data_IF_806041536499
#
_entry.id   IF_806041536499
#
_cell.length_a   1.000
_cell.length_b   1.000
_cell.length_c   1.000
_cell.angle_alpha   90.00
_cell.angle_beta   90.00
_cell.angle_gamma   90.00
#
_symmetry.space_group_name_H-M   'P 1'
#
loop_
_entity.id
_entity.type
_entity.pdbx_description
1 polymer ?
#
# COMPACT_ATOMS: atom_id res chain seq x y z
N UNK A 1 9.62 -24.75 -7.95
CA UNK A 1 8.31 -24.80 -7.57
C UNK A 1 8.75 -22.99 -7.34
N UNK A 2 8.27 -21.72 -7.91
CA UNK A 2 8.45 -20.09 -8.01
C UNK A 2 7.92 -19.90 -6.50
N UNK A 3 8.65 -19.48 -5.96
CA UNK A 3 8.08 -18.91 -4.59
C UNK A 3 8.33 -16.91 -5.02
N UNK A 4 7.04 -16.62 -4.81
CA UNK A 4 7.04 -14.94 -5.41
C UNK A 4 8.12 -14.72 -4.03
N UNK A 5 9.14 -13.17 -4.45
CA UNK A 5 9.42 -12.54 -3.32
C UNK A 5 9.14 -11.38 -2.78
N UNK A 6 9.09 -10.78 -1.92
CA UNK A 6 9.24 -9.52 -1.29
C UNK A 6 9.76 -8.80 -2.10
N UNK A 7 9.28 -7.37 -2.34
CA UNK A 7 10.20 -6.04 -3.06
C UNK A 7 11.54 -5.98 -1.90
N UNK A 8 11.71 -6.59 -0.54
CA UNK A 8 13.01 -6.28 -0.09
C UNK A 8 13.80 -7.58 -0.39
N UNK A 9 13.59 -9.09 -0.38
CA UNK A 9 13.70 -9.95 -1.59
C UNK A 9 14.59 -9.91 -2.88
N UNK A 10 13.45 -9.56 -3.40
CA UNK A 10 13.99 -9.49 -4.86
C UNK A 10 14.71 -7.86 -4.96
N UNK A 11 15.17 -7.31 -4.33
CA UNK A 11 15.88 -6.07 -4.14
C UNK A 11 17.20 -6.55 -3.58
N UNK A 12 17.13 -7.61 -2.75
CA UNK A 12 18.41 -8.07 -2.12
C UNK A 12 19.12 -9.44 -3.18
N UNK A 13 18.25 -10.22 -3.81
CA UNK A 13 18.15 -11.16 -5.02
C UNK A 13 18.72 -10.46 -6.14
N UNK A 14 18.58 -9.42 -5.99
CA UNK A 14 18.87 -8.86 -7.83
C UNK A 14 20.44 -8.20 -7.46
N UNK A 15 20.70 -7.70 -6.32
CA UNK A 15 22.23 -7.32 -6.16
C UNK A 15 23.01 -8.37 -5.88
N UNK A 16 22.39 -9.67 -5.50
CA UNK A 16 23.12 -11.13 -5.44
C UNK A 16 23.63 -11.25 -7.15
N UNK A 17 22.69 -11.38 -7.29
CA UNK A 17 22.64 -11.58 -9.06
C UNK A 17 24.12 -10.82 -9.85
N UNK A 18 23.78 -9.70 -9.64
CA UNK A 18 24.76 -8.41 -9.74
C UNK A 18 26.24 -8.53 -9.34
N UNK A 19 26.59 -9.20 -8.15
CA UNK A 19 27.78 -9.84 -7.83
C UNK A 19 28.07 -10.97 -8.10
N UNK A 20 27.53 -11.79 -8.47
CA UNK A 20 27.56 -13.08 -8.22
C UNK A 20 28.22 -13.67 -9.87
N UNK A 21 29.10 -14.66 -9.36
CA UNK A 21 30.73 -15.09 -10.78
C UNK A 21 29.13 -16.30 -11.25
N UNK A 22 29.36 -15.77 -12.44
CA UNK A 22 28.42 -17.48 -13.03
C UNK A 22 28.87 -18.47 -13.32
N UNK A 23 30.14 -18.82 -13.39
CA UNK A 23 30.66 -19.84 -13.53
C UNK A 23 31.00 -21.03 -11.98
N UNK A 24 30.93 -19.94 -11.01
CA UNK A 24 31.31 -20.26 -9.19
C UNK A 24 29.81 -20.76 -8.83
N UNK A 25 28.87 -19.64 -9.28
CA UNK A 25 27.82 -19.34 -8.45
C UNK A 25 27.82 -18.67 -7.65
N UNK A 26 29.11 -18.16 -6.79
CA UNK A 26 29.28 -17.38 -5.54
C UNK A 26 29.54 -15.80 -6.15
N UNK A 27 28.84 -15.31 -4.86
CA UNK A 27 28.60 -14.27 -4.83
C UNK A 27 29.41 -13.10 -3.68
N UNK A 28 29.96 -12.28 -3.90
CA UNK A 28 30.62 -11.11 -2.17
C UNK A 28 30.45 -9.68 -2.89
N UNK A 29 29.58 -9.02 -1.93
CA UNK A 29 29.76 -7.74 -1.80
C UNK A 29 29.50 -7.07 -0.74
N UNK A 30 30.00 -6.05 -0.60
CA UNK A 30 29.86 -5.06 0.24
C UNK A 30 28.87 -4.64 1.12
N UNK A 31 28.28 -5.03 2.49
CA UNK A 31 27.13 -4.30 3.26
C UNK A 31 26.63 -2.26 2.85
N UNK A 32 27.72 -1.49 2.30
CA UNK A 32 28.03 -0.42 2.34
C UNK A 32 27.12 -0.69 0.50
N UNK A 33 26.83 -1.62 -0.21
CA UNK A 33 26.21 -1.46 -1.54
C UNK A 33 24.86 -1.78 -0.91
N UNK A 34 24.18 -2.18 0.02
CA UNK A 34 22.65 -1.99 0.38
C UNK A 34 21.59 -1.16 0.18
N UNK A 35 20.99 -0.70 -0.50
CA UNK A 35 19.99 0.23 -0.51
C UNK A 35 20.01 0.48 1.21
N UNK A 36 19.05 1.82 1.82
CA UNK A 36 18.71 2.32 2.73
C UNK A 36 17.97 1.33 3.22
N UNK A 37 16.65 0.77 2.38
CA UNK A 37 15.37 -0.26 2.68
C UNK A 37 15.97 -1.52 3.34
N UNK A 38 16.90 -1.89 2.85
CA UNK A 38 17.87 -3.07 3.30
C UNK A 38 19.11 -2.99 4.65
N UNK A 39 18.85 -2.14 5.12
CA UNK A 39 19.40 -2.00 6.24
C UNK A 39 19.54 -2.83 7.51
N UNK A 40 18.16 -3.65 7.46
CA UNK A 40 18.19 -5.02 7.92
C UNK A 40 18.02 -6.33 7.39
N UNK A 41 18.92 -6.31 6.08
CA UNK A 41 19.02 -7.78 5.50
C UNK A 41 18.92 -8.79 5.74
N UNK A 42 18.70 -9.27 7.01
CA UNK A 42 18.77 -10.61 7.39
C UNK A 42 17.51 -10.95 7.30
N UNK A 43 16.59 -10.96 7.54
CA UNK A 43 15.20 -11.44 7.42
C UNK A 43 15.22 -11.59 6.09
N UNK A 44 15.56 -11.06 4.95
CA UNK A 44 15.62 -11.14 3.83
C UNK A 44 16.31 -12.15 3.35
N UNK A 45 17.58 -12.65 3.24
CA UNK A 45 18.21 -13.67 3.19
C UNK A 45 17.87 -14.63 3.76
N UNK A 46 17.64 -14.89 4.85
CA UNK A 46 17.21 -16.03 5.68
C UNK A 46 15.78 -17.01 5.03
N UNK A 47 14.81 -15.68 4.44
CA UNK A 47 14.07 -15.79 3.35
C UNK A 47 14.67 -16.47 2.07
N UNK A 48 15.54 -16.22 1.61
CA UNK A 48 16.00 -16.23 -0.08
C UNK A 48 16.28 -17.58 0.10
N UNK A 49 17.29 -18.01 1.45
CA UNK A 49 17.79 -19.10 1.84
C UNK A 49 16.58 -20.54 2.10
N UNK A 50 15.82 -19.98 2.68
CA UNK A 50 13.93 -20.93 3.47
C UNK A 50 14.16 -21.19 1.80
N UNK A 51 13.53 -20.62 0.88
CA UNK A 51 12.88 -21.01 -0.19
C UNK A 51 14.58 -21.14 -1.00
N UNK A 52 14.94 -21.58 -1.18
CA UNK A 52 15.79 -22.20 -2.00
C UNK A 52 16.68 -21.61 -2.94
N UNK A 53 16.48 -19.75 -2.94
CA UNK A 53 17.21 -19.00 -4.08
C UNK A 53 18.57 -19.11 -3.67
N UNK A 54 19.38 -19.25 -2.74
CA UNK A 54 20.65 -19.20 -1.93
C UNK A 54 20.71 -19.99 -0.92
N UNK A 55 22.08 -20.96 -1.09
CA UNK A 55 22.14 -22.12 -0.14
C UNK A 55 22.97 -21.44 1.12
N UNK A 56 23.59 -20.37 1.04
CA UNK A 56 24.71 -20.13 2.14
C UNK A 56 24.71 -18.43 1.96
N UNK A 57 24.23 -18.11 3.36
CA UNK A 57 24.83 -17.06 3.94
C UNK A 57 26.45 -16.99 4.32
N UNK A 58 27.49 -16.35 4.64
CA UNK A 58 28.47 -16.86 5.05
C UNK A 58 29.09 -15.09 5.46
N UNK A 59 28.85 -14.75 7.32
CA UNK A 59 28.65 -13.71 7.51
C UNK A 59 30.33 -13.14 7.61
N UNK A 60 30.90 -12.55 6.63
CA UNK A 60 32.26 -11.54 6.74
C UNK A 60 32.17 -10.16 7.32
N UNK A 61 33.14 -9.90 8.16
CA UNK A 61 32.98 -8.21 8.37
C UNK A 61 32.79 -7.41 7.11
N UNK A 62 31.72 -6.74 7.19
CA UNK A 62 31.47 -5.61 6.61
C UNK A 62 30.48 -6.21 4.97
N UNK A 63 31.32 -7.68 4.72
CA UNK A 63 30.65 -8.17 3.28
C UNK A 63 29.83 -9.19 3.49
N UNK A 64 29.00 -9.51 2.25
CA UNK A 64 27.80 -10.41 2.60
C UNK A 64 28.08 -11.08 1.01
N UNK A 65 28.69 -12.56 1.81
CA UNK A 65 29.04 -14.07 0.66
C UNK A 65 28.01 -14.87 0.78
N UNK A 66 27.74 -15.95 -0.10
CA UNK A 66 27.54 -17.03 -0.77
C UNK A 66 26.97 -17.61 -1.58
N UNK A 67 26.58 -18.29 -2.17
CA UNK A 67 26.36 -18.73 -3.19
C UNK A 67 24.37 -18.97 -3.77
N UNK A 68 24.21 -18.38 -4.75
CA UNK A 68 22.99 -18.32 -5.85
C UNK A 68 22.49 -19.84 -6.64
N UNK A 69 21.47 -20.26 -6.25
CA UNK A 69 21.07 -21.22 -6.67
C UNK A 69 20.88 -20.88 -8.42
N UNK A 70 20.37 -22.12 -8.90
CA UNK A 70 20.00 -22.08 -10.60
C UNK A 70 18.62 -21.08 -10.80
N UNK A 71 18.10 -21.50 -9.71
CA UNK A 71 16.14 -21.27 -9.22
C UNK A 71 16.51 -19.86 -8.69
N UNK A 72 17.60 -19.27 -8.37
CA UNK A 72 17.83 -17.76 -7.60
C UNK A 72 18.35 -17.14 -9.30
N UNK A 73 19.29 -17.29 -9.92
CA UNK A 73 19.77 -17.00 -10.77
C UNK A 73 18.73 -16.48 -12.00
N UNK A 74 17.92 -17.49 -12.05
CA UNK A 74 16.78 -17.45 -13.33
C UNK A 74 15.49 -17.24 -12.26
N UNK A 75 15.24 -16.53 -11.32
CA UNK A 75 14.39 -15.98 -10.54
C UNK A 75 13.65 -15.07 -11.35
N UNK A 76 14.10 -13.57 -11.81
CA UNK A 76 13.34 -12.66 -12.74
C UNK A 76 12.83 -13.51 -14.17
N UNK A 77 14.01 -14.02 -14.64
CA UNK A 77 13.42 -14.75 -16.40
C UNK A 77 12.02 -15.24 -15.87
N UNK A 78 11.80 -16.04 -14.90
CA UNK A 78 10.66 -16.87 -14.72
C UNK A 78 9.68 -16.56 -14.17
N UNK A 79 10.09 -14.93 -13.49
CA UNK A 79 8.99 -13.92 -12.97
C UNK A 79 8.44 -13.12 -14.51
N UNK A 80 9.62 -12.58 -14.96
CA UNK A 80 9.17 -11.80 -16.05
C UNK A 80 7.87 -12.85 -17.25
N UNK A 81 8.16 -13.74 -17.27
CA UNK A 81 7.34 -15.21 -17.65
C UNK A 81 5.89 -15.21 -17.28
N UNK A 82 5.96 -15.15 -16.07
CA UNK A 82 4.86 -15.25 -14.88
C UNK A 82 3.55 -13.92 -15.03
N UNK A 83 4.28 -13.19 -15.67
CA UNK A 83 3.92 -11.68 -15.90
C UNK A 83 3.38 -11.49 -17.27
N UNK A 84 4.04 -12.50 -17.76
CA UNK A 84 3.15 -12.55 -19.25
C UNK A 84 2.22 -13.09 -19.05
N UNK A 85 1.46 -14.28 -18.37
CA UNK A 85 0.59 -14.81 -17.95
C UNK A 85 -0.45 -14.59 -18.76
N UNK A 86 -1.42 -15.47 -19.55
CA UNK A 86 -2.18 -14.93 -20.45
C UNK A 86 -3.90 -15.44 -19.70
N UNK A 87 -4.51 -14.92 -18.83
CA UNK A 87 -5.58 -15.24 -18.17
C UNK A 87 -6.65 -16.13 -18.84
N UNK A 88 -7.05 -17.41 -18.90
CA UNK A 88 -7.84 -18.13 -20.10
C UNK A 88 -9.24 -17.33 -19.73
N UNK A 89 -10.24 -17.97 -20.53
CA UNK A 89 -11.50 -17.89 -20.40
C UNK A 89 -12.51 -18.67 -21.21
N UNK A 90 -13.10 -18.58 -20.67
CA UNK A 90 -14.51 -19.76 -21.62
C UNK A 90 -13.70 -21.38 -21.49
N UNK A 91 -14.40 -21.93 -22.39
CA UNK A 91 -13.68 -23.53 -22.37
C UNK A 91 -12.22 -23.62 -22.44
N UNK A 92 -11.58 -22.79 -22.94
CA UNK A 92 -9.85 -23.18 -22.21
C UNK A 92 -9.72 -23.05 -20.92
N UNK A 93 -9.94 -22.56 -20.40
CA UNK A 93 -9.89 -22.32 -18.81
C UNK A 93 -10.62 -23.53 -18.16
N UNK A 94 -11.59 -24.02 -18.83
CA UNK A 94 -12.24 -25.08 -18.02
C UNK A 94 -11.89 -25.95 -18.43
N UNK A 95 -11.07 -26.38 -19.68
CA UNK A 95 -10.37 -27.39 -20.07
C UNK A 95 -8.75 -27.32 -19.17
N UNK A 96 -8.57 -26.80 -19.24
CA UNK A 96 -7.10 -26.52 -18.12
C UNK A 96 -7.18 -26.84 -16.50
N UNK A 97 -8.47 -26.20 -16.07
CA UNK A 97 -9.05 -26.86 -14.84
C UNK A 97 -8.97 -28.29 -14.92
N UNK A 98 -9.86 -28.74 -15.63
CA UNK A 98 -10.08 -29.90 -15.55
C UNK A 98 -8.72 -30.58 -15.52
N UNK A 99 -7.78 -30.58 -16.52
CA UNK A 99 -6.74 -31.54 -16.49
C UNK A 99 -5.60 -30.65 -15.32
N UNK A 100 -6.05 -30.03 -14.56
CA UNK A 100 -5.15 -29.70 -13.18
C UNK A 100 -5.10 -30.52 -12.47
N UNK A 101 -7.00 -31.05 -12.38
CA UNK A 101 -7.99 -31.72 -11.31
C UNK A 101 -7.36 -32.94 -11.58
N UNK A 102 -7.16 -33.55 -12.64
CA UNK A 102 -6.91 -34.60 -13.03
C UNK A 102 -5.17 -34.86 -13.38
N UNK A 103 -4.67 -34.17 -13.20
CA UNK A 103 -2.94 -34.03 -13.22
C UNK A 103 -2.01 -35.20 -13.00
N UNK A 104 -2.40 -35.80 -11.94
CA UNK A 104 -1.93 -36.96 -11.26
C UNK A 104 -2.59 -38.31 -12.00
N UNK A 105 -2.95 -38.55 -12.80
CA UNK A 105 -3.93 -39.50 -14.57
C UNK A 105 -3.41 -39.46 -15.55
N UNK A 106 -3.71 -40.27 -16.09
CA UNK A 106 -3.10 -40.29 -17.89
C UNK A 106 -4.25 -39.18 -19.00
N UNK A 107 -3.66 -38.03 -19.10
CA UNK A 107 -4.38 -36.75 -19.18
C UNK A 107 -4.12 -36.75 -21.01
N UNK A 108 -3.57 -37.66 -21.33
CA UNK A 108 -4.05 -38.26 -22.81
C UNK A 108 -5.09 -38.89 -22.99
N UNK A 109 -5.10 -39.87 -22.19
CA UNK A 109 -6.62 -40.87 -21.93
C UNK A 109 -7.59 -40.14 -21.92
N UNK A 110 -7.40 -38.71 -21.07
CA UNK A 110 -8.82 -38.12 -20.86
C UNK A 110 -8.85 -37.10 -21.83
N UNK A 111 -8.20 -36.63 -22.89
CA UNK A 111 -8.30 -36.07 -23.45
C UNK A 111 -8.45 -36.50 -24.93
N UNK A 112 -8.25 -38.09 -25.26
CA UNK A 112 -8.80 -38.55 -26.38
C UNK A 112 -10.46 -39.34 -25.88
N UNK A 113 -10.72 -39.62 -24.77
CA UNK A 113 -11.98 -39.53 -24.70
C UNK A 113 -12.76 -38.08 -24.72
N UNK A 114 -12.75 -37.67 -24.67
CA UNK A 114 -13.21 -36.03 -24.82
C UNK A 114 -13.56 -36.24 -26.37
N UNK A 115 -12.72 -36.60 -27.45
CA UNK A 115 -13.17 -37.09 -29.00
C UNK A 115 -14.01 -37.72 -29.77
N UNK A 116 -14.38 -38.61 -28.03
CA UNK A 116 -15.81 -39.55 -28.75
C UNK A 116 -16.86 -38.88 -28.96
N UNK A 117 -17.74 -39.48 -29.96
CA UNK A 117 -18.70 -39.27 -30.37
C UNK A 117 -18.91 -37.55 -30.74
N UNK A 118 -18.10 -36.66 -30.59
CA UNK A 118 -18.00 -35.70 -31.23
C UNK A 118 -18.48 -35.37 -32.52
N UNK A 119 -19.14 -34.24 -32.91
CA UNK A 119 -19.64 -34.15 -34.38
C UNK A 119 -18.49 -33.06 -35.08
N UNK A 120 -18.28 -32.81 -36.41
CA UNK A 120 -17.33 -32.16 -37.19
C UNK A 120 -16.78 -30.54 -36.36
N UNK A 121 -18.06 -30.03 -35.84
CA UNK A 121 -17.62 -28.68 -35.27
C UNK A 121 -17.01 -28.41 -33.37
N UNK A 122 -17.51 -29.69 -33.12
CA UNK A 122 -16.95 -29.79 -31.81
C UNK A 122 -15.98 -30.40 -32.05
N UNK A 123 -15.74 -31.66 -32.38
CA UNK A 123 -13.77 -31.53 -32.56
C UNK A 123 -13.22 -30.78 -33.45
N UNK A 124 -13.07 -29.76 -33.90
CA UNK A 124 -12.88 -28.87 -34.72
C UNK A 124 -12.20 -28.06 -33.38
N UNK A 125 -13.62 -27.66 -32.35
CA UNK A 125 -13.52 -26.45 -31.63
C UNK A 125 -12.44 -26.64 -29.81
N UNK A 126 -12.69 -28.42 -30.04
CA UNK A 126 -11.99 -29.38 -29.25
C UNK A 126 -10.44 -29.10 -29.49
N UNK A 127 -9.89 -29.20 -30.83
CA UNK A 127 -8.66 -29.26 -31.31
C UNK A 127 -8.08 -27.69 -31.07
N UNK A 128 -8.87 -27.07 -31.77
CA UNK A 128 -8.52 -25.25 -31.19
C UNK A 128 -8.45 -25.06 -29.98
N UNK A 129 -8.90 -25.19 -28.93
CA UNK A 129 -8.51 -25.38 -27.50
C UNK A 129 -7.29 -25.74 -26.91
N UNK A 130 -7.29 -26.73 -27.56
CA UNK A 130 -6.31 -28.11 -27.20
C UNK A 130 -4.76 -26.88 -27.95
N UNK A 131 -5.05 -26.96 -29.10
CA UNK A 131 -4.24 -25.55 -29.83
C UNK A 131 -3.78 -24.30 -28.64
N UNK A 132 -5.06 -23.74 -28.48
CA UNK A 132 -4.94 -22.77 -27.94
C UNK A 132 -4.25 -22.84 -26.25
N UNK A 133 -4.37 -23.77 -25.78
CA UNK A 133 -3.55 -24.22 -24.20
C UNK A 133 -2.04 -24.71 -24.59
N UNK A 134 -1.57 -24.83 -25.61
CA UNK A 134 -0.49 -25.59 -26.18
C UNK A 134 0.57 -23.99 -26.84
N UNK A 135 -0.19 -23.19 -27.38
CA UNK A 135 0.10 -22.22 -27.92
C UNK A 135 0.15 -21.06 -26.90
N UNK A 136 0.00 -21.22 -25.68
CA UNK A 136 -0.30 -20.46 -24.24
C UNK A 136 0.79 -21.02 -23.08
N UNK A 137 1.56 -22.30 -23.41
CA UNK A 137 2.58 -22.30 -23.04
C UNK A 137 1.90 -23.23 -21.85
N UNK A 138 0.55 -23.89 -21.32
CA UNK A 138 -0.10 -24.40 -20.41
C UNK A 138 0.20 -26.10 -20.47
N UNK A 139 -0.09 -26.55 -21.64
CA UNK A 139 0.11 -27.74 -22.22
C UNK A 139 1.18 -27.95 -22.85
N UNK A 140 1.51 -29.68 -22.94
CA UNK A 140 2.88 -30.09 -23.79
C UNK A 140 2.36 -31.14 -24.51
N UNK A 141 1.78 -31.19 -25.68
CA UNK A 141 1.96 -32.73 -26.41
C UNK A 141 3.07 -32.54 -27.81
N UNK A 142 3.69 -32.89 -27.47
CA UNK A 142 4.78 -33.12 -28.80
C UNK A 142 4.57 -33.16 -30.14
N UNK A 143 4.98 -32.62 -31.09
CA UNK A 143 4.29 -33.22 -32.39
C UNK A 143 4.41 -34.58 -32.51
N UNK A 144 5.01 -35.57 -31.71
CA UNK A 144 4.42 -37.29 -32.39
C UNK A 144 3.88 -37.60 -30.91
N UNK A 145 3.14 -37.14 -30.32
CA UNK A 145 2.32 -37.30 -29.17
C UNK A 145 0.93 -37.28 -29.23
N UNK A 146 0.28 -37.30 -30.80
CA UNK A 146 -0.64 -37.62 -31.65
C UNK A 146 -0.59 -38.68 -32.72
N UNK A 147 -1.54 -39.64 -32.39
CA UNK A 147 -1.56 -40.82 -33.23
C UNK A 147 -3.53 -40.78 -33.53
N UNK A 148 -3.72 -41.38 -34.67
CA UNK A 148 -5.06 -41.62 -35.31
C UNK A 148 -6.29 -40.51 -34.62
N UNK A 149 -5.37 -39.30 -35.01
CA UNK A 149 -6.43 -37.79 -34.80
C UNK A 149 -6.54 -37.35 -33.08
N UNK A 150 -6.35 -38.20 -32.32
CA UNK A 150 -6.22 -38.14 -30.68
C UNK A 150 -4.34 -37.96 -30.18
N UNK A 151 -4.51 -37.47 -29.05
CA UNK A 151 -3.51 -37.55 -28.09
C UNK A 151 -3.38 -38.49 -27.69
N UNK A 152 -2.09 -38.95 -27.42
CA UNK A 152 -1.84 -40.24 -26.65
C UNK A 152 -0.28 -39.95 -25.63
N UNK A 153 -0.01 -38.81 -26.05
CA UNK A 153 0.22 -38.53 -25.12
C UNK A 153 0.11 -36.95 -24.91
N UNK A 154 0.13 -36.56 -23.00
CA UNK A 154 -0.19 -35.10 -22.71
C UNK A 154 0.59 -35.04 -21.52
N UNK A 155 1.16 -33.28 -20.98
CA UNK A 155 1.46 -33.14 -20.01
C UNK A 155 1.31 -31.72 -19.51
N UNK A 156 1.15 -31.07 -18.57
CA UNK A 156 0.79 -29.73 -18.19
C UNK A 156 2.47 -29.58 -17.98
N UNK A 157 2.58 -27.97 -18.93
CA UNK A 157 3.45 -27.58 -18.21
C UNK A 157 3.73 -27.37 -17.09
N UNK A 158 5.14 -26.15 -16.19
CA UNK A 158 4.89 -25.67 -15.10
C UNK A 158 3.61 -24.77 -14.90
N UNK A 159 3.66 -23.98 -15.87
CA UNK A 159 2.51 -22.46 -15.80
C UNK A 159 1.43 -23.44 -15.86
N UNK A 160 0.85 -24.56 -17.07
CA UNK A 160 -0.29 -25.43 -16.36
C UNK A 160 -0.74 -25.61 -15.19
N UNK A 161 -0.21 -26.69 -14.63
CA UNK A 161 0.14 -26.82 -13.27
C UNK A 161 -0.23 -26.07 -12.25
N UNK A 162 0.23 -24.57 -12.50
CA UNK A 162 0.20 -23.59 -11.65
C UNK A 162 -0.88 -22.50 -11.75
N UNK A 163 -1.99 -22.41 -13.07
CA UNK A 163 -2.60 -21.79 -13.13
C UNK A 163 -3.68 -21.07 -12.62
N UNK A 164 -4.31 -22.23 -11.59
CA UNK A 164 -5.32 -21.11 -10.75
C UNK A 164 -4.66 -20.55 -9.39
N UNK A 165 -3.21 -21.20 -9.25
CA UNK A 165 -2.62 -19.99 -7.93
C UNK A 165 -2.38 -18.16 -8.61
N UNK A 166 -1.58 -18.93 -10.31
CA UNK A 166 -1.31 -17.60 -10.82
C UNK A 166 -2.77 -16.58 -11.38
N UNK A 167 -3.26 -17.20 -11.70
CA UNK A 167 -4.70 -16.67 -11.71
C UNK A 167 -5.59 -15.83 -10.45
N UNK A 168 -5.05 -16.49 -9.50
CA UNK A 168 -6.10 -15.75 -8.04
C UNK A 168 -4.96 -14.96 -7.89
N UNK A 169 -3.46 -15.14 -7.58
CA UNK A 169 -2.40 -13.88 -7.63
C UNK A 169 -3.05 -12.35 -8.83
N UNK A 170 -3.25 -12.59 -10.02
CA UNK A 170 -3.63 -11.96 -10.75
C UNK A 170 -4.50 -11.04 -10.42
N UNK A 171 -5.62 -11.67 -10.05
CA UNK A 171 -7.06 -11.05 -9.66
C UNK A 171 -6.62 -10.18 -8.36
N UNK A 172 -6.19 -10.80 -7.39
CA UNK A 172 -5.29 -9.96 -6.42
C UNK A 172 -4.95 -8.67 -6.88
N UNK A 173 -3.84 -8.81 -7.57
CA UNK A 173 -3.16 -7.17 -7.55
C UNK A 173 -3.69 -6.24 -8.64
N UNK A 174 -5.07 -6.95 -9.66
CA UNK A 174 -5.83 -5.80 -9.66
C UNK A 174 -7.18 -5.72 -9.75
N UNK A 175 -7.25 -5.86 -8.23
CA UNK A 175 -8.19 -6.05 -7.17
C UNK A 175 -7.64 -4.27 -5.96
N UNK A 176 -6.55 -4.01 -6.04
CA UNK A 176 -5.88 -2.91 -5.42
C UNK A 176 -6.00 -1.45 -6.52
N UNK A 177 -7.75 -1.41 -6.35
CA UNK A 177 -8.96 0.04 -6.65
C UNK A 177 -7.33 1.20 -6.41
N UNK A 178 -7.18 2.16 -7.31
CA UNK A 178 -6.57 3.42 -6.44
C UNK A 178 -7.55 4.30 -6.31
N UNK A 179 -7.44 4.47 -4.41
CA UNK A 179 -8.77 5.42 -4.16
C UNK A 179 -8.21 6.80 -4.14
N UNK A 180 -8.94 7.40 -5.01
CA UNK A 180 -8.19 8.97 -4.85
C UNK A 180 -9.17 9.66 -4.16
N UNK A 181 -8.36 10.51 -3.33
CA UNK A 181 -8.83 10.68 -1.70
C UNK A 181 -8.59 12.57 -2.08
N UNK A 182 -9.66 13.03 -2.58
CA UNK A 182 -9.65 14.43 -2.82
C UNK A 182 -10.10 15.51 -1.85
N UNK A 183 -9.16 16.23 -1.11
CA UNK A 183 -9.60 17.13 0.39
C UNK A 183 -9.30 18.83 0.03
N UNK A 184 -10.49 19.31 0.05
CA UNK A 184 -10.73 20.46 -0.31
C UNK A 184 -10.17 21.60 0.79
N UNK A 185 -10.37 20.71 2.24
CA UNK A 185 -9.64 21.55 3.36
C UNK A 185 -9.62 20.56 4.71
N UNK A 186 -8.87 20.73 5.22
CA UNK A 186 -8.96 19.64 6.94
C UNK A 186 -7.09 18.54 6.55
N UNK A 187 -7.43 17.67 7.49
CA UNK A 187 -6.65 16.33 7.24
C UNK A 187 -7.10 15.07 6.97
N UNK A 188 -6.32 14.56 6.34
CA UNK A 188 -6.61 12.85 5.91
C UNK A 188 -5.43 12.10 6.59
N UNK A 189 -5.90 11.17 7.18
CA UNK A 189 -5.13 10.06 7.87
C UNK A 189 -5.88 8.51 7.61
N UNK A 190 -4.13 7.86 6.75
CA UNK A 190 -4.81 6.60 6.46
C UNK A 190 -3.84 6.01 6.71
N UNK A 191 -4.54 4.44 7.03
CA UNK A 191 -3.88 3.52 8.02
C UNK A 191 -4.82 2.29 7.70
N UNK A 192 -3.50 1.17 7.24
CA UNK A 192 -3.86 -0.17 6.90
C UNK A 192 -3.48 -1.89 8.02
N UNK A 193 -4.41 -3.00 7.51
CA UNK A 193 -4.13 -3.42 9.06
C UNK A 193 -4.81 -3.68 10.33
N UNK A 194 -3.09 -3.97 11.03
CA UNK A 194 -3.84 -3.40 12.45
C UNK A 194 -3.40 -2.02 13.84
N UNK A 195 -3.35 -0.72 12.14
CA UNK A 195 -2.60 0.21 12.54
C UNK A 195 -3.90 1.20 13.34
N UNK A 196 -3.14 1.85 14.67
CA UNK A 196 -3.95 2.71 15.24
C UNK A 196 -4.04 4.30 15.07
N UNK A 197 -4.58 4.94 14.90
CA UNK A 197 -4.59 6.43 14.39
C UNK A 197 -4.29 7.11 15.71
N UNK A 198 -3.52 7.79 16.52
CA UNK A 198 -3.96 8.92 17.73
C UNK A 198 -3.60 10.26 16.57
N UNK A 199 -4.65 11.07 16.10
CA UNK A 199 -4.69 12.72 15.62
C UNK A 199 -4.93 13.56 16.56
N UNK A 200 -4.19 14.20 17.18
CA UNK A 200 -4.31 15.30 17.54
C UNK A 200 -4.07 17.20 16.99
N UNK A 201 -5.26 17.58 16.80
CA UNK A 201 -5.19 18.85 16.09
C UNK A 201 -5.27 20.22 17.07
N UNK A 202 -4.27 21.07 16.61
CA UNK A 202 -4.35 22.03 17.97
C UNK A 202 -4.37 23.38 16.72
N UNK A 203 -5.88 24.25 16.81
CA UNK A 203 -5.60 25.24 16.02
C UNK A 203 -4.54 26.78 16.88
N UNK A 204 -3.56 27.42 15.83
CA UNK A 204 -2.70 27.85 16.70
C UNK A 204 -3.35 29.31 16.87
N UNK A 205 -3.41 29.95 17.95
CA UNK A 205 -3.90 31.41 18.08
C UNK A 205 -3.18 32.11 17.70
N UNK A 206 -3.63 33.19 16.71
CA UNK A 206 -2.47 34.40 16.11
C UNK A 206 -2.38 34.98 17.22
N UNK A 207 -1.74 34.79 17.91
CA UNK A 207 -1.26 36.30 19.12
C UNK A 207 -0.95 37.40 19.32
N UNK A 208 -0.66 37.57 17.74
CA UNK A 208 -0.03 39.24 17.72
C UNK A 208 -1.72 39.91 17.47
N UNK A 209 -2.57 39.12 16.77
CA UNK A 209 -3.29 40.08 16.55
C UNK A 209 -4.46 39.93 17.81
N UNK A 210 -4.42 38.92 18.54
CA UNK A 210 -4.65 38.69 20.17
C UNK A 210 -4.66 40.28 20.59
N UNK A 211 -3.29 40.01 20.94
CA UNK A 211 -2.52 41.14 22.12
C UNK A 211 -2.80 43.07 21.53
N UNK A 212 -2.89 42.99 20.06
CA UNK A 212 -3.55 44.31 19.27
C UNK A 212 -4.99 44.45 19.59
N UNK A 213 -5.81 43.65 19.76
CA UNK A 213 -7.24 43.74 20.17
C UNK A 213 -7.41 44.01 21.54
N UNK A 214 -6.67 43.19 22.71
CA UNK A 214 -6.77 43.87 24.06
C UNK A 214 -6.33 44.80 24.51
N UNK A 215 -5.08 45.62 23.56
CA UNK A 215 -4.71 46.87 23.97
C UNK A 215 -5.57 48.13 23.30
N UNK A 216 -6.31 47.40 22.12
CA UNK A 216 -7.22 48.60 21.67
C UNK A 216 -8.95 48.73 22.45
N UNK A 217 -8.95 47.46 23.36
CA UNK A 217 -9.71 47.52 24.64
C UNK A 217 -9.33 48.47 25.40
N UNK A 218 -8.24 48.28 25.98
CA UNK A 218 -7.79 49.12 27.07
C UNK A 218 -7.55 50.47 27.00
N UNK A 219 -7.24 50.98 25.44
CA UNK A 219 -6.83 52.35 25.07
C UNK A 219 -8.36 52.81 24.90
N UNK A 220 -9.67 52.15 24.61
CA UNK A 220 -10.62 52.87 24.70
C UNK A 220 -11.43 52.79 26.12
N UNK A 221 -10.74 52.48 27.06
CA UNK A 221 -11.75 52.58 28.28
C UNK A 221 -11.74 53.66 29.31
N UNK A 222 -10.83 54.75 28.48
CA UNK A 222 -10.77 55.76 29.63
C UNK A 222 -11.73 56.77 30.11
N UNK A 223 -13.71 56.49 29.35
CA UNK A 223 -14.33 57.04 29.65
C UNK A 223 -15.67 56.29 30.54
N UNK A 224 -14.85 55.04 31.11
CA UNK A 224 -16.08 53.66 31.70
C UNK A 224 -15.25 54.76 33.19
N UNK A 225 -16.43 53.98 34.03
CA UNK A 225 -16.85 54.06 35.82
C UNK A 225 -15.28 53.27 36.51
N UNK A 226 -15.07 53.46 37.44
CA UNK A 226 -13.90 52.45 37.69
C UNK A 226 -14.53 51.01 37.83
N UNK A 227 -15.80 50.85 38.26
CA UNK A 227 -15.91 49.68 38.56
C UNK A 227 -16.44 48.60 36.96
N UNK A 228 -16.60 49.12 35.73
CA UNK A 228 -17.11 48.85 34.51
C UNK A 228 -15.43 48.73 33.99
N UNK A 229 -14.73 49.49 34.44
CA UNK A 229 -13.01 49.42 33.94
C UNK A 229 -12.36 48.38 34.87
N UNK A 230 -12.72 47.87 35.80
CA UNK A 230 -12.11 46.70 36.70
C UNK A 230 -12.91 45.51 35.64
N UNK A 231 -14.12 45.38 35.56
CA UNK A 231 -14.99 44.10 35.33
C UNK A 231 -14.33 43.85 33.86
N UNK A 232 -14.15 44.81 32.87
CA UNK A 232 -13.11 45.06 31.48
C UNK A 232 -12.28 44.22 31.93
N UNK A 233 -10.81 44.69 32.23
CA UNK A 233 -9.78 44.02 32.76
C UNK A 233 -9.97 42.48 33.32
N UNK A 234 -10.60 42.08 34.25
CA UNK A 234 -11.07 40.94 34.46
C UNK A 234 -11.01 39.87 33.54
N UNK A 235 -12.17 40.88 32.78
CA UNK A 235 -12.81 39.73 31.72
C UNK A 235 -11.50 39.51 30.32
N UNK A 236 -10.38 40.46 30.22
CA UNK A 236 -9.73 40.69 29.44
C UNK A 236 -8.30 39.78 30.00
N UNK A 237 -8.16 39.67 31.38
CA UNK A 237 -7.44 38.79 31.81
C UNK A 237 -7.71 37.28 31.37
N UNK A 238 -9.46 37.26 31.90
CA UNK A 238 -9.65 35.96 31.22
C UNK A 238 -9.33 35.28 29.93
N UNK A 239 -9.44 35.92 29.07
CA UNK A 239 -9.22 35.60 27.66
C UNK A 239 -8.21 35.57 27.46
N UNK A 240 -7.12 36.11 28.12
CA UNK A 240 -5.69 36.27 27.35
C UNK A 240 -4.99 35.31 28.30
N UNK A 241 -5.34 34.76 29.50
CA UNK A 241 -5.47 33.35 30.37
C UNK A 241 -5.70 32.55 29.45
N UNK A 242 -6.50 32.00 29.49
CA UNK A 242 -7.45 31.04 28.15
C UNK A 242 -6.85 30.56 26.89
N UNK A 243 -6.67 31.43 26.30
CA UNK A 243 -5.96 31.74 25.03
C UNK A 243 -4.92 31.35 24.93
N UNK A 244 -4.37 31.84 25.96
CA UNK A 244 -2.43 31.06 26.13
C UNK A 244 -2.07 29.58 26.42
N UNK A 245 -3.82 29.33 26.67
CA UNK A 245 -3.45 27.02 26.98
C UNK A 245 -3.66 26.55 25.61
N UNK A 246 -3.00 25.33 26.39
CA UNK A 246 -3.23 24.35 24.57
C UNK A 246 -4.28 23.69 24.51
N UNK A 247 -5.50 23.94 25.36
CA UNK A 247 -6.81 23.43 25.28
C UNK A 247 -8.09 24.67 26.07
N UNK A 248 -8.12 25.89 25.79
CA UNK A 248 -8.69 26.56 25.97
C UNK A 248 -10.37 26.21 26.31
N UNK A 249 -10.58 26.54 28.10
CA UNK A 249 -12.03 26.23 27.94
C UNK A 249 -13.33 27.20 27.81
N UNK A 250 -13.87 26.80 26.87
CA UNK A 250 -15.23 27.54 25.94
C UNK A 250 -16.01 28.32 27.12
N UNK A 251 -16.81 27.55 27.67
CA UNK A 251 -16.90 28.21 28.85
C UNK A 251 -16.76 29.36 29.85
N UNK A 252 -15.53 29.09 30.21
CA UNK A 252 -14.94 31.00 30.58
C UNK A 252 -14.59 31.81 29.78
N UNK A 253 -14.02 31.50 28.18
CA UNK A 253 -14.55 32.59 27.19
C UNK A 253 -15.56 33.13 27.29
N UNK A 254 -16.81 32.13 27.41
CA UNK A 254 -18.32 32.57 26.85
C UNK A 254 -18.61 33.42 27.95
N UNK A 255 -17.84 33.49 29.51
CA UNK A 255 -18.40 34.04 30.34
C UNK A 255 -17.97 35.47 30.27
N UNK A 256 -16.39 35.70 29.86
CA UNK A 256 -16.22 36.62 29.38
C UNK A 256 -16.39 37.34 28.57
N UNK A 257 -16.93 36.74 27.66
CA UNK A 257 -17.32 37.15 26.22
C UNK A 257 -19.12 38.17 26.66
N UNK A 258 -19.34 37.67 27.99
CA UNK A 258 -20.82 38.18 28.21
C UNK A 258 -20.56 38.95 29.38
N UNK A 259 -19.87 39.23 29.89
CA UNK A 259 -19.50 40.36 30.52
C UNK A 259 -18.97 41.86 29.94
N UNK A 260 -18.16 41.25 29.14
CA UNK A 260 -17.57 42.41 28.09
C UNK A 260 -18.80 43.04 27.28
N UNK A 261 -19.76 42.45 27.27
CA UNK A 261 -21.10 42.68 26.22
C UNK A 261 -22.20 43.32 26.59
N UNK A 262 -22.08 43.13 27.88
CA UNK A 262 -23.23 43.85 29.18
C UNK A 262 -22.36 45.83 29.59
N UNK A 263 -21.24 45.63 29.41
CA UNK A 263 -20.60 47.55 29.48
C UNK A 263 -21.00 47.85 28.84
N UNK A 264 -21.50 49.14 28.91
CA UNK A 264 -21.67 50.19 28.06
C UNK A 264 -20.55 51.55 28.17
N UNK A 265 -20.27 51.29 26.88
CA UNK A 265 -19.12 52.75 26.54
C UNK A 265 -19.44 53.63 25.58
N UNK A 266 -18.28 54.13 25.35
CA UNK A 266 -18.43 54.86 23.67
C UNK A 266 -18.52 54.07 22.53
N UNK A 267 -19.32 54.81 21.22
CA UNK A 267 -18.82 53.69 20.26
C UNK A 267 -17.22 53.12 20.19
N UNK A 268 -16.22 53.97 20.27
CA UNK A 268 -14.78 53.20 19.78
C UNK A 268 -14.73 52.46 20.83
N UNK A 269 -15.14 52.45 22.55
CA UNK A 269 -14.85 50.43 23.23
C UNK A 269 -16.04 49.98 22.00
N UNK A 270 -16.90 50.28 21.78
CA UNK A 270 -18.19 49.02 21.79
C UNK A 270 -17.24 48.44 20.35
N UNK A 271 -16.90 49.42 19.60
CA UNK A 271 -16.00 48.78 18.26
C UNK A 271 -15.16 47.74 18.51
N UNK A 272 -13.83 48.69 19.65
CA UNK A 272 -12.71 47.63 19.77
C UNK A 272 -13.25 45.96 20.49
N UNK A 273 -14.43 46.06 21.53
CA UNK A 273 -15.18 45.00 22.01
C UNK A 273 -15.49 44.14 20.81
N UNK A 274 -16.56 44.56 20.08
CA UNK A 274 -16.90 43.88 18.64
C UNK A 274 -15.36 43.07 18.07
N UNK A 275 -14.85 44.07 17.92
CA UNK A 275 -13.89 43.56 17.28
C UNK A 275 -13.05 42.17 18.03
N UNK A 276 -12.73 42.30 19.00
CA UNK A 276 -11.89 41.16 20.09
C UNK A 276 -13.46 39.64 20.50
N UNK A 277 -13.99 40.34 20.34
CA UNK A 277 -15.55 38.79 20.69
C UNK A 277 -15.61 38.26 19.09
N UNK A 278 -15.22 39.10 17.80
CA UNK A 278 -15.20 38.28 16.46
C UNK A 278 -13.91 37.38 16.29
N UNK A 279 -12.62 38.01 16.61
CA UNK A 279 -11.60 37.10 17.08
C UNK A 279 -11.59 36.22 17.85
N UNK A 280 -12.06 36.10 19.25
CA UNK A 280 -12.52 34.85 20.24
C UNK A 280 -13.41 34.23 19.43
N UNK A 281 -14.19 34.09 18.55
CA UNK A 281 -15.68 33.51 18.47
C UNK A 281 -14.77 32.45 17.44
N UNK A 282 -13.84 32.78 16.46
CA UNK A 282 -13.23 31.94 15.67
C UNK A 282 -12.50 30.71 16.37
N UNK A 283 -12.14 31.19 17.55
CA UNK A 283 -11.64 30.02 18.51
C UNK A 283 -12.35 28.88 18.87
N UNK A 284 -13.53 29.23 19.66
CA UNK A 284 -14.28 28.70 20.28
C UNK A 284 -15.41 28.25 19.40
N UNK A 285 -15.72 28.64 18.12
CA UNK A 285 -16.60 28.03 17.36
C UNK A 285 -16.67 26.85 16.93
#
# INVERSE_FOLDING_TARGET
MFDKLSSAEEKLLKLIIENCDHDTKSFSFSTQLLPPELRFYKEAMQSLVAKGYVYKDIPVLRAITGYATDEGLTYFVVKEQHEQMTILKGEARDLLVELIDNKNHNLAGLLAQKFEGLDFNQDNRLRATIKYLIDSGYLNIPSKGWADNVPYFASLTYEGEHYLELEAEHMQEKSATPYSITVNSGQVNIASGYATINANQYQAVDTQAMAQLIASVKENMNSLQSTDAEAVNDSLEVIETELAQQNPKRGFLRTAITALQAIKGTTEFAAAVAALIQFVQTIIA
#
